data_IF_105908945034
#
_entry.id   IF_105908945034
#
_cell.length_a   1.000
_cell.length_b   1.000
_cell.length_c   1.000
_cell.angle_alpha   90.00
_cell.angle_beta   90.00
_cell.angle_gamma   90.00
#
_symmetry.space_group_name_H-M   'P 1'
#
loop_
_entity.id
_entity.type
_entity.pdbx_description
1 polymer ?
#
# COMPACT_ATOMS: atom_id res chain seq x y z
N UNK A 1 26.52 52.12 32.09
CA UNK A 1 26.34 51.90 30.82
C UNK A 1 27.61 50.82 30.59
N UNK A 2 27.44 49.76 30.87
CA UNK A 2 26.53 48.30 31.31
C UNK A 2 27.37 47.27 29.96
N UNK A 3 28.13 46.87 30.13
CA UNK A 3 28.31 45.45 29.55
C UNK A 3 27.35 44.32 30.25
N UNK A 4 27.03 43.71 29.78
CA UNK A 4 26.21 42.19 30.18
C UNK A 4 26.47 41.63 29.29
N UNK A 5 27.47 40.59 28.75
CA UNK A 5 27.81 39.39 28.15
C UNK A 5 27.02 38.47 28.72
N UNK A 6 26.05 37.75 28.68
CA UNK A 6 24.66 36.84 28.66
C UNK A 6 25.87 35.31 29.12
N UNK A 7 26.24 34.87 29.97
CA UNK A 7 26.36 33.43 30.11
C UNK A 7 26.04 33.07 31.37
N UNK A 8 24.80 32.93 31.61
CA UNK A 8 24.67 31.69 32.62
C UNK A 8 23.68 30.36 32.15
N UNK A 9 24.55 29.42 31.82
CA UNK A 9 23.51 28.18 31.55
C UNK A 9 23.01 27.48 32.80
N UNK A 10 21.75 27.03 32.39
CA UNK A 10 20.75 26.38 33.81
C UNK A 10 20.24 25.39 33.05
N UNK A 11 21.31 24.54 33.78
CA UNK A 11 20.98 22.67 33.57
C UNK A 11 19.95 22.04 34.10
N UNK A 12 19.35 21.54 33.02
CA UNK A 12 18.28 20.72 33.24
C UNK A 12 18.72 19.19 32.89
N UNK A 13 18.62 18.02 33.60
CA UNK A 13 19.02 16.82 33.96
C UNK A 13 18.43 16.51 32.40
N UNK A 14 19.13 16.32 31.32
CA UNK A 14 19.45 15.43 30.40
C UNK A 14 19.42 14.17 30.07
N UNK A 15 18.69 13.21 30.23
CA UNK A 15 18.59 11.70 30.23
C UNK A 15 18.95 11.22 28.66
N UNK A 16 20.15 11.33 28.87
CA UNK A 16 20.64 10.59 27.26
C UNK A 16 20.63 8.72 27.77
N UNK A 17 19.73 7.83 26.71
CA UNK A 17 19.70 6.98 26.62
C UNK A 17 20.75 6.46 25.88
N UNK A 18 21.81 5.73 26.41
CA UNK A 18 22.47 5.07 25.00
C UNK A 18 21.55 4.13 24.46
N UNK A 19 21.49 4.02 23.50
CA UNK A 19 21.38 2.67 22.38
C UNK A 19 22.33 2.22 21.66
N UNK A 20 23.20 1.03 21.83
CA UNK A 20 24.28 0.23 21.26
C UNK A 20 22.90 -0.15 20.33
N UNK A 21 23.49 0.08 18.59
CA UNK A 21 22.79 -0.66 18.34
C UNK A 21 23.93 -2.36 17.82
N UNK A 22 22.78 -3.16 18.28
CA UNK A 22 23.79 -4.85 18.15
C UNK A 22 23.86 -4.86 16.69
N UNK A 23 24.80 -4.80 16.08
CA UNK A 23 25.54 -5.89 15.18
C UNK A 23 24.38 -6.42 14.83
N UNK A 24 24.20 -6.66 12.94
CA UNK A 24 23.53 -7.68 12.34
C UNK A 24 23.41 -9.02 13.58
N UNK A 25 21.80 -9.55 13.23
CA UNK A 25 21.37 -10.69 13.85
C UNK A 25 22.08 -11.49 12.76
N UNK A 26 23.36 -12.33 12.65
CA UNK A 26 23.88 -13.43 11.77
C UNK A 26 22.61 -14.46 11.10
N UNK A 27 22.18 -13.98 9.93
CA UNK A 27 21.28 -14.62 9.63
C UNK A 27 21.73 -16.54 9.50
N UNK A 28 21.82 -17.24 10.55
CA UNK A 28 22.17 -18.35 10.42
C UNK A 28 21.12 -19.52 10.19
N UNK A 29 20.69 -19.03 9.15
CA UNK A 29 19.99 -19.99 8.46
C UNK A 29 20.94 -20.80 7.62
N UNK A 30 21.43 -21.94 7.73
CA UNK A 30 21.88 -22.90 7.14
C UNK A 30 21.00 -23.61 6.28
N UNK A 31 21.22 -23.06 4.97
CA UNK A 31 20.46 -23.39 3.83
C UNK A 31 21.03 -24.90 3.49
N UNK A 32 19.75 -25.86 4.01
CA UNK A 32 19.65 -26.83 3.71
C UNK A 32 19.88 -27.62 1.92
N UNK A 33 20.85 -28.50 1.63
CA UNK A 33 21.08 -28.66 0.39
C UNK A 33 19.99 -29.64 -0.07
N UNK A 34 19.07 -29.42 -0.96
CA UNK A 34 17.63 -30.11 -1.60
C UNK A 34 19.10 -30.90 -2.16
N UNK A 35 18.59 -32.69 -2.36
CA UNK A 35 18.99 -33.39 -2.98
C UNK A 35 18.91 -33.09 -4.53
N UNK A 36 20.25 -33.23 -5.32
CA UNK A 36 19.77 -33.63 -6.40
C UNK A 36 18.85 -34.82 -6.52
N UNK A 37 17.59 -34.55 -6.45
CA UNK A 37 16.66 -35.91 -6.85
C UNK A 37 17.65 -36.64 -8.36
N UNK A 38 17.64 -37.99 -8.08
CA UNK A 38 18.42 -38.59 -8.71
C UNK A 38 17.73 -38.88 -10.49
N UNK A 39 17.21 -37.47 -10.81
CA UNK A 39 16.19 -37.21 -12.22
C UNK A 39 17.32 -37.29 -13.04
N UNK A 40 18.45 -38.14 -13.17
CA UNK A 40 19.04 -38.97 -14.05
C UNK A 40 18.16 -39.90 -14.59
N UNK A 41 17.18 -40.28 -14.04
CA UNK A 41 16.14 -41.13 -15.19
C UNK A 41 14.76 -40.26 -15.92
N UNK A 42 15.59 -39.29 -16.81
CA UNK A 42 15.13 -39.13 -17.97
C UNK A 42 15.37 -40.61 -18.53
N UNK A 43 14.49 -41.39 -18.56
CA UNK A 43 14.63 -42.61 -19.47
C UNK A 43 13.27 -41.80 -20.37
N UNK A 44 13.96 -40.99 -20.99
CA UNK A 44 12.58 -41.13 -22.19
C UNK A 44 12.22 -42.55 -22.40
N UNK A 45 11.10 -42.65 -22.11
CA UNK A 45 10.63 -44.25 -21.89
C UNK A 45 10.49 -44.87 -23.28
N UNK A 46 10.93 -45.15 -24.07
CA UNK A 46 11.46 -45.65 -25.53
C UNK A 46 9.98 -46.43 -25.69
N UNK A 47 8.96 -45.53 -26.26
CA UNK A 47 7.02 -46.11 -26.53
C UNK A 47 6.74 -44.73 -26.48
N UNK A 48 6.99 -43.41 -26.39
CA UNK A 48 6.00 -42.94 -26.04
C UNK A 48 5.87 -41.76 -27.30
N UNK A 49 6.14 -42.28 -28.78
CA UNK A 49 6.36 -41.96 -30.13
C UNK A 49 4.76 -42.22 -30.60
N UNK A 50 3.98 -41.96 -30.06
CA UNK A 50 2.31 -41.82 -30.24
C UNK A 50 1.95 -40.50 -30.64
N UNK A 51 1.68 -40.64 -32.27
CA UNK A 51 0.98 -39.65 -33.02
C UNK A 51 0.02 -38.78 -32.28
N UNK A 52 -1.13 -39.69 -31.73
CA UNK A 52 -2.36 -39.39 -30.93
C UNK A 52 -1.70 -38.88 -29.37
N UNK A 53 -1.00 -38.69 -29.05
CA UNK A 53 -0.66 -38.03 -27.38
C UNK A 53 0.05 -36.92 -28.18
N UNK A 54 0.59 -36.56 -29.12
CA UNK A 54 1.46 -35.51 -29.73
C UNK A 54 0.28 -34.66 -30.28
N UNK A 55 -1.09 -35.15 -30.69
CA UNK A 55 -1.84 -33.95 -30.70
C UNK A 55 -2.61 -34.02 -29.62
N UNK A 56 -2.91 -34.82 -29.04
CA UNK A 56 -3.32 -34.34 -27.85
C UNK A 56 -2.87 -33.10 -27.07
N UNK A 57 -1.58 -33.02 -26.42
CA UNK A 57 -0.93 -32.12 -26.31
C UNK A 57 -0.80 -30.73 -26.66
N UNK A 58 -1.03 -30.98 -28.17
CA UNK A 58 -0.86 -29.56 -29.12
C UNK A 58 -2.39 -29.38 -28.65
N UNK A 59 -4.08 -29.97 -28.84
CA UNK A 59 -4.87 -29.54 -28.08
C UNK A 59 -5.02 -28.88 -26.97
N UNK A 60 -4.39 -29.60 -25.93
CA UNK A 60 -4.25 -28.98 -24.25
C UNK A 60 -3.39 -27.67 -24.84
N UNK A 61 -2.79 -27.67 -25.31
CA UNK A 61 -1.87 -26.31 -25.17
C UNK A 61 -2.87 -24.97 -25.89
N UNK A 62 -3.14 -25.53 -26.80
CA UNK A 62 -4.27 -24.56 -27.66
C UNK A 62 -5.56 -24.26 -26.15
N UNK A 63 -6.03 -25.15 -26.04
CA UNK A 63 -7.05 -24.75 -24.94
C UNK A 63 -6.61 -24.13 -23.69
N UNK A 64 -5.43 -24.33 -23.13
CA UNK A 64 -5.10 -23.29 -21.90
C UNK A 64 -4.48 -21.72 -22.43
N UNK A 65 -3.86 -21.90 -23.62
CA UNK A 65 -3.73 -20.91 -24.47
C UNK A 65 -5.27 -19.90 -24.88
N UNK A 66 -6.24 -20.90 -25.08
CA UNK A 66 -7.41 -19.60 -25.06
C UNK A 66 -8.03 -19.64 -23.76
N UNK A 67 -7.62 -20.07 -22.50
CA UNK A 67 -8.39 -19.91 -21.20
C UNK A 67 -7.44 -18.62 -20.70
N UNK A 68 -6.40 -18.57 -20.90
CA UNK A 68 -5.34 -17.31 -20.74
C UNK A 68 -5.71 -16.06 -21.43
N UNK A 69 -5.80 -16.25 -22.84
CA UNK A 69 -6.47 -15.13 -23.37
C UNK A 69 -8.09 -14.45 -22.88
N UNK A 70 -9.12 -15.56 -23.08
CA UNK A 70 -10.06 -15.17 -22.11
C UNK A 70 -10.07 -14.32 -20.49
N UNK A 71 -9.22 -15.09 -19.70
CA UNK A 71 -8.94 -14.73 -18.44
C UNK A 71 -8.18 -13.11 -18.59
N UNK A 72 -7.21 -13.42 -19.40
CA UNK A 72 -6.78 -12.03 -19.33
C UNK A 72 -7.41 -10.75 -20.54
N UNK A 73 -8.79 -11.13 -20.95
CA UNK A 73 -9.74 -10.60 -21.57
C UNK A 73 -10.42 -9.57 -20.69
N UNK A 74 -10.96 -10.54 -19.34
CA UNK A 74 -11.63 -10.60 -18.39
C UNK A 74 -11.12 -9.46 -16.88
N UNK A 75 -9.75 -9.43 -16.76
CA UNK A 75 -8.52 -9.00 -16.19
C UNK A 75 -8.53 -7.38 -16.63
N UNK A 76 -8.20 -7.40 -17.88
CA UNK A 76 -8.17 -6.49 -18.60
C UNK A 76 -9.37 -5.23 -18.78
N UNK A 77 -10.33 -5.75 -18.20
CA UNK A 77 -11.73 -4.20 -17.75
C UNK A 77 -11.97 -4.55 -16.63
N UNK A 78 -11.04 -4.63 -15.93
CA UNK A 78 -10.73 -5.28 -14.18
C UNK A 78 -9.03 -4.44 -14.37
N UNK A 79 -8.79 -3.48 -15.17
CA UNK A 79 -7.67 -2.64 -14.62
C UNK A 79 -8.47 -1.95 -13.28
N UNK A 80 -8.41 -1.89 -12.19
CA UNK A 80 -8.98 -1.67 -10.98
C UNK A 80 -7.74 0.10 -11.37
N UNK A 81 -8.38 0.96 -12.02
CA UNK A 81 -8.78 2.12 -12.10
C UNK A 81 -8.32 2.73 -10.49
N UNK A 82 -6.98 2.71 -9.78
CA UNK A 82 -6.76 3.75 -8.75
C UNK A 82 -7.86 4.63 -8.31
N UNK A 83 -9.11 5.15 -8.68
CA UNK A 83 -9.86 6.00 -8.25
C UNK A 83 -10.13 6.22 -6.74
N UNK A 84 -9.67 7.24 -6.28
CA UNK A 84 -10.18 6.88 -4.99
C UNK A 84 -11.42 7.28 -4.42
N UNK A 85 -11.52 6.04 -3.39
CA UNK A 85 -13.28 5.86 -2.81
C UNK A 85 -13.48 7.65 -2.40
N UNK A 86 -14.55 8.07 -2.37
CA UNK A 86 -15.37 9.19 -1.97
C UNK A 86 -15.42 8.72 -0.32
N UNK A 87 -15.62 9.73 0.47
CA UNK A 87 -15.68 9.61 2.00
C UNK A 87 -16.53 8.78 2.47
N UNK A 88 -17.80 9.32 1.79
CA UNK A 88 -19.13 8.35 1.92
C UNK A 88 -19.44 7.20 1.37
N UNK A 89 -18.65 6.47 0.09
CA UNK A 89 -18.38 5.50 0.08
C UNK A 89 -17.76 4.49 0.64
N UNK A 90 -16.58 4.96 0.91
CA UNK A 90 -15.92 4.71 2.10
C UNK A 90 -16.60 4.14 3.33
N UNK A 91 -17.13 4.96 3.88
CA UNK A 91 -18.29 4.68 5.41
C UNK A 91 -18.84 3.88 5.16
N UNK A 92 -19.55 3.97 3.97
CA UNK A 92 -20.82 2.68 3.91
C UNK A 92 -20.27 1.09 3.68
N UNK A 93 -19.31 1.60 3.15
CA UNK A 93 -18.67 -0.04 2.87
C UNK A 93 -18.04 -0.58 3.75
N UNK A 94 -17.30 0.24 4.77
CA UNK A 94 -17.09 -0.07 5.85
C UNK A 94 -18.17 -0.50 6.75
N UNK A 95 -18.77 0.27 7.14
CA UNK A 95 -20.53 -0.03 7.86
C UNK A 95 -21.21 -1.39 7.39
N UNK A 96 -21.26 -1.74 6.21
CA UNK A 96 -21.61 -2.76 5.55
C UNK A 96 -20.58 -4.26 5.50
N UNK A 97 -19.49 -3.87 5.71
CA UNK A 97 -18.54 -5.14 5.90
C UNK A 97 -18.04 -5.67 7.19
N UNK A 98 -18.67 -4.28 8.23
CA UNK A 98 -18.54 -4.41 9.80
C UNK A 98 -19.80 -5.57 10.28
N UNK A 99 -20.74 -5.14 9.60
CA UNK A 99 -22.36 -5.87 9.67
C UNK A 99 -23.14 -4.41 10.69
N UNK A 100 -22.75 -3.69 10.62
CA UNK A 100 -22.83 -2.46 11.62
C UNK A 100 -24.53 -1.53 10.33
N UNK A 101 -25.29 -2.36 10.60
CA UNK A 101 -26.58 -2.24 9.63
C UNK A 101 -27.65 -1.09 10.76
N UNK A 102 -27.89 -0.72 11.60
CA UNK A 102 -28.56 -0.16 12.55
C UNK A 102 -27.47 1.52 12.14
N UNK A 103 -26.23 0.96 12.54
CA UNK A 103 -25.37 2.70 12.50
C UNK A 103 -25.45 3.35 10.56
N UNK A 104 -25.33 2.46 9.75
CA UNK A 104 -25.68 2.61 8.63
C UNK A 104 -26.97 3.60 8.13
N UNK A 105 -27.52 2.86 8.79
CA UNK A 105 -29.21 3.70 8.42
C UNK A 105 -29.05 4.76 9.32
N UNK A 106 -28.71 4.86 10.24
CA UNK A 106 -28.28 6.11 10.98
C UNK A 106 -27.46 7.04 9.98
N UNK A 107 -26.25 6.85 9.53
CA UNK A 107 -25.46 7.66 8.67
C UNK A 107 -26.05 8.04 7.52
N UNK A 108 -26.45 7.30 6.67
CA UNK A 108 -27.14 7.42 5.85
C UNK A 108 -28.26 8.63 5.65
N UNK A 109 -29.25 8.46 6.70
CA UNK A 109 -30.42 9.29 6.72
C UNK A 109 -29.87 10.44 7.45
N UNK A 110 -28.77 10.95 8.30
CA UNK A 110 -28.31 12.26 8.49
C UNK A 110 -27.33 12.49 8.07
N UNK A 111 -26.59 12.08 6.61
CA UNK A 111 -25.56 11.72 5.69
C UNK A 111 -27.11 13.12 4.94
N UNK A 112 -27.94 12.19 4.24
CA UNK A 112 -28.97 13.13 3.34
C UNK A 112 -29.70 14.61 4.08
N UNK A 113 -29.70 14.34 5.06
CA UNK A 113 -30.08 15.60 5.46
C UNK A 113 -29.44 16.29 5.84
N UNK A 114 -28.11 16.45 5.98
CA UNK A 114 -26.97 17.37 5.80
C UNK A 114 -26.47 17.87 4.21
N UNK A 115 -26.65 17.24 3.53
CA UNK A 115 -26.75 17.76 2.46
C UNK A 115 -27.63 18.50 1.83
N UNK A 116 -28.83 17.96 1.94
CA UNK A 116 -30.33 18.70 1.78
C UNK A 116 -30.31 19.87 2.38
N UNK A 117 -29.97 19.91 3.20
CA UNK A 117 -29.94 21.82 4.27
C UNK A 117 -28.58 22.70 3.67
N UNK A 118 -27.75 21.44 2.73
CA UNK A 118 -26.51 22.79 2.71
C UNK A 118 -25.54 22.38 3.21
N UNK A 119 -25.20 22.17 4.18
CA UNK A 119 -24.71 21.84 5.66
C UNK A 119 -23.07 21.24 5.30
N UNK A 120 -23.15 20.36 3.55
CA UNK A 120 -22.16 19.23 3.21
C UNK A 120 -22.37 19.62 1.86
N UNK A 121 -21.97 20.38 1.17
CA UNK A 121 -21.67 20.39 -0.45
C UNK A 121 -20.50 19.25 -1.13
N UNK A 122 -21.29 18.25 -1.89
CA UNK A 122 -20.46 17.82 -2.98
C UNK A 122 -19.21 17.72 -3.09
N UNK A 123 -18.67 19.17 -3.01
CA UNK A 123 -17.36 19.78 -3.19
C UNK A 123 -16.29 19.44 -1.97
N UNK A 124 -17.40 19.56 -0.59
CA UNK A 124 -16.46 19.06 0.70
C UNK A 124 -16.24 17.84 0.87
N UNK A 125 -16.98 17.19 -0.23
CA UNK A 125 -17.07 15.44 0.34
C UNK A 125 -15.14 15.11 -0.84
N UNK A 126 -14.56 14.92 -0.26
CA UNK A 126 -12.61 14.66 -0.35
C UNK A 126 -13.08 13.13 -1.00
N UNK A 127 -12.24 12.80 -1.41
CA UNK A 127 -11.44 11.14 -1.67
C UNK A 127 -10.97 10.63 -0.79
N UNK A 128 -10.95 9.76 -0.19
CA UNK A 128 -10.05 8.89 1.19
C UNK A 128 -8.20 9.33 0.33
N UNK A 129 -7.34 9.61 0.75
CA UNK A 129 -6.18 9.54 0.75
C UNK A 129 -5.66 8.23 0.22
N UNK A 130 -5.01 7.41 -0.89
CA UNK A 130 -3.89 6.50 -0.82
C UNK A 130 -2.80 6.50 0.39
N UNK A 131 -2.26 5.70 1.03
CA UNK A 131 -1.27 6.03 1.94
C UNK A 131 -0.24 6.30 1.18
N UNK A 132 -0.11 6.45 -0.67
CA UNK A 132 0.90 7.30 -1.24
C UNK A 132 0.67 8.46 -1.38
N UNK A 133 -0.20 8.79 -1.43
CA UNK A 133 -1.01 10.57 -1.86
C UNK A 133 -1.21 10.93 -0.27
N UNK A 134 -1.38 10.58 0.56
CA UNK A 134 -1.01 10.88 2.08
C UNK A 134 0.20 11.33 2.04
N UNK A 135 1.44 10.67 1.82
CA UNK A 135 3.09 10.95 2.11
C UNK A 135 3.30 11.66 0.72
N UNK A 136 2.83 11.96 0.20
CA UNK A 136 3.24 13.10 -1.15
C UNK A 136 2.27 14.31 -0.57
N UNK A 137 1.60 14.81 0.20
CA UNK A 137 0.99 15.69 0.68
C UNK A 137 2.10 16.54 1.92
N UNK A 138 2.28 15.45 2.63
CA UNK A 138 3.03 15.43 3.91
C UNK A 138 4.22 15.81 3.85
N UNK A 139 5.09 15.54 2.79
CA UNK A 139 6.62 15.64 1.49
C UNK A 139 6.00 17.20 1.36
N UNK A 140 5.10 17.49 0.98
CA UNK A 140 4.94 18.85 0.24
C UNK A 140 4.83 20.53 1.04
N UNK A 141 4.41 19.51 2.41
CA UNK A 141 4.09 20.40 3.34
C UNK A 141 5.44 20.50 4.41
N UNK A 142 6.00 19.36 4.37
CA UNK A 142 7.64 19.29 4.90
C UNK A 142 8.70 20.53 3.78
N UNK A 143 8.49 20.22 2.68
CA UNK A 143 9.01 21.33 1.67
C UNK A 143 9.06 22.63 2.02
N UNK A 144 7.79 22.86 1.85
CA UNK A 144 7.04 23.97 1.98
C UNK A 144 7.82 24.65 3.52
N UNK A 145 7.00 24.22 4.81
CA UNK A 145 7.73 24.27 6.22
C UNK A 145 9.25 25.14 6.23
N UNK A 146 10.48 24.05 5.36
CA UNK A 146 11.51 24.02 5.49
C UNK A 146 12.13 25.19 4.31
N UNK A 147 11.51 25.17 3.41
CA UNK A 147 11.34 26.71 2.68
C UNK A 147 11.57 28.45 3.23
N UNK A 148 10.24 28.24 4.06
CA UNK A 148 9.90 29.19 5.09
C UNK A 148 10.60 29.75 6.21
N UNK A 149 11.30 28.60 6.69
CA UNK A 149 12.01 28.37 7.74
C UNK A 149 13.48 28.97 7.54
N UNK A 150 13.91 28.75 6.30
CA UNK A 150 15.27 29.06 5.52
C UNK A 150 15.36 30.42 5.31
N UNK A 151 14.17 30.80 4.57
CA UNK A 151 13.68 32.55 4.37
C UNK A 151 13.78 32.91 5.42
N UNK A 152 12.99 32.76 6.69
CA UNK A 152 12.99 33.59 8.01
C UNK A 152 14.35 33.36 8.67
N UNK A 153 15.38 32.46 8.31
CA UNK A 153 16.61 32.27 8.94
C UNK A 153 17.73 33.89 8.01
N UNK A 154 17.00 33.88 6.62
CA UNK A 154 18.38 34.56 5.89
C UNK A 154 17.42 36.05 6.34
N UNK A 155 16.21 36.28 6.51
CA UNK A 155 15.57 37.52 6.55
C UNK A 155 16.05 38.18 8.41
N UNK A 156 16.33 37.20 9.23
CA UNK A 156 17.16 38.33 10.44
C UNK A 156 18.35 38.13 10.19
#
# INVERSE_FOLDING_TARGET
>A
MEGEAAMAGAEGPFCLQQVSITEDSEDDYQYEEVPADDDDDFSLLEGDEDLVKALQTIQEQAEDAQIIAQRSILTSKHSVSEIPEVVDDFLCNFLVRMGMARTLDCFQTEWYERMQKGAIERKDIGFVPDMYTYNQHLEMENRKLKKELENYKLAA
#
